data_IF_043490102523
#
_entry.id   IF_043490102523
#
_cell.length_a   1.000
_cell.length_b   1.000
_cell.length_c   1.000
_cell.angle_alpha   90.00
_cell.angle_beta   90.00
_cell.angle_gamma   90.00
#
_symmetry.space_group_name_H-M   'P 1'
#
loop_
_entity.id
_entity.type
_entity.pdbx_description
1 polymer ?
#
# COMPACT_ATOMS: atom_id res chain seq x y z
N UNK A 1 -20.86 -29.02 -20.84
CA UNK A 1 -20.22 -28.89 -19.57
C UNK A 1 -18.46 -28.69 -19.42
N UNK A 2 -17.97 -27.43 -19.67
CA UNK A 2 -16.63 -27.13 -19.40
C UNK A 2 -15.45 -27.57 -17.88
N UNK A 3 -15.02 -28.83 -18.02
CA UNK A 3 -14.39 -28.92 -16.90
C UNK A 3 -13.42 -27.56 -16.74
N UNK A 4 -13.71 -27.44 -15.53
CA UNK A 4 -13.21 -26.50 -14.57
C UNK A 4 -11.66 -26.62 -14.58
N UNK A 5 -10.62 -25.85 -14.49
CA UNK A 5 -9.61 -26.36 -14.69
C UNK A 5 -8.77 -25.66 -13.48
N UNK A 6 -7.78 -26.20 -12.93
CA UNK A 6 -7.09 -25.78 -11.66
C UNK A 6 -6.50 -24.08 -11.89
N UNK A 7 -5.93 -24.21 -13.12
CA UNK A 7 -5.91 -22.64 -13.40
C UNK A 7 -6.56 -21.93 -13.16
N UNK A 8 -8.12 -22.15 -14.06
CA UNK A 8 -9.37 -20.73 -13.54
C UNK A 8 -9.68 -21.16 -12.14
N UNK A 9 -9.56 -21.96 -11.20
CA UNK A 9 -9.86 -21.41 -9.60
C UNK A 9 -8.44 -20.86 -9.37
N UNK A 10 -7.58 -20.95 -9.73
CA UNK A 10 -6.63 -19.88 -9.02
C UNK A 10 -6.57 -18.83 -9.77
N UNK A 11 -7.08 -18.22 -10.86
CA UNK A 11 -7.47 -17.30 -11.55
C UNK A 11 -8.83 -16.60 -10.59
N UNK A 12 -9.49 -17.34 -10.84
CA UNK A 12 -11.13 -16.69 -9.89
C UNK A 12 -10.44 -16.26 -8.32
N UNK A 13 -9.66 -17.08 -7.80
CA UNK A 13 -9.32 -16.86 -6.24
C UNK A 13 -9.00 -15.42 -6.25
N UNK A 14 -7.48 -15.04 -7.60
CA UNK A 14 -6.84 -14.05 -7.80
C UNK A 14 -7.83 -12.68 -7.89
N UNK A 15 -8.42 -12.99 -8.45
CA UNK A 15 -9.19 -12.06 -9.35
C UNK A 15 -10.41 -11.94 -8.13
N UNK A 16 -11.01 -12.37 -7.34
CA UNK A 16 -11.45 -12.17 -5.95
C UNK A 16 -11.00 -11.68 -5.17
N UNK A 17 -9.92 -12.04 -5.45
CA UNK A 17 -8.67 -10.89 -3.92
C UNK A 17 -8.30 -9.79 -4.54
N UNK A 18 -8.38 -9.16 -5.63
CA UNK A 18 -8.34 -7.94 -6.21
C UNK A 18 -8.64 -7.20 -6.10
N UNK A 19 -10.61 -7.86 -6.46
CA UNK A 19 -11.42 -7.25 -6.04
C UNK A 19 -11.83 -6.89 -4.53
N UNK A 20 -11.33 -7.01 -3.10
CA UNK A 20 -11.50 -6.73 -2.21
C UNK A 20 -10.96 -5.15 -1.96
N UNK A 21 -10.16 -4.50 -2.78
CA UNK A 21 -9.86 -3.22 -2.64
C UNK A 21 -8.91 -3.09 -2.49
N UNK A 22 -8.41 -1.63 -1.85
CA UNK A 22 -6.40 -1.20 -1.45
C UNK A 22 -6.38 -1.96 -0.30
N UNK A 23 -6.97 -2.10 0.75
CA UNK A 23 -6.45 -2.70 2.38
C UNK A 23 -6.08 -4.28 2.02
N UNK A 24 -7.08 -5.17 1.13
CA UNK A 24 -6.46 -6.41 0.89
C UNK A 24 -5.14 -6.54 0.07
N UNK A 25 -4.74 -5.79 -0.96
CA UNK A 25 -3.89 -5.49 -1.42
C UNK A 25 -2.81 -5.36 -0.98
N UNK A 26 -2.69 -4.42 -0.13
CA UNK A 26 -1.66 -3.93 0.76
C UNK A 26 -1.13 -5.45 1.84
N UNK A 27 -2.02 -5.65 2.48
CA UNK A 27 -2.19 -6.92 3.40
C UNK A 27 -1.66 -8.18 2.35
N UNK A 28 -1.73 -8.35 1.39
CA UNK A 28 -1.58 -9.43 0.59
C UNK A 28 0.04 -9.32 -0.13
N UNK A 29 0.50 -8.34 -0.15
CA UNK A 29 1.84 -7.86 0.00
C UNK A 29 2.87 -7.94 1.32
N UNK A 30 2.21 -7.70 2.10
CA UNK A 30 2.65 -7.58 3.51
C UNK A 30 3.08 -9.49 3.98
N UNK A 31 1.91 -9.92 3.41
CA UNK A 31 2.20 -11.70 3.83
C UNK A 31 2.68 -12.09 2.39
N UNK A 32 3.30 -11.94 1.28
CA UNK A 32 4.06 -12.26 0.59
C UNK A 32 5.46 -11.63 0.95
N UNK A 33 5.69 -10.55 1.17
CA UNK A 33 7.17 -9.92 1.92
C UNK A 33 7.58 -10.75 3.29
N UNK A 34 6.40 -11.52 4.24
CA UNK A 34 6.93 -12.29 5.09
C UNK A 34 7.22 -14.02 5.03
N UNK A 35 6.29 -14.06 3.54
CA UNK A 35 6.88 -15.27 3.02
C UNK A 35 8.72 -15.30 2.30
N UNK A 36 8.41 -14.45 1.62
CA UNK A 36 10.26 -14.54 0.96
C UNK A 36 11.10 -14.15 2.30
N UNK A 37 10.99 -13.11 3.57
CA UNK A 37 11.87 -12.98 4.78
C UNK A 37 11.81 -14.72 5.61
N UNK A 38 10.63 -15.30 5.63
CA UNK A 38 11.09 -17.03 6.16
C UNK A 38 11.32 -17.96 5.15
N UNK A 39 10.97 -17.77 4.05
CA UNK A 39 11.62 -18.60 3.31
C UNK A 39 13.17 -18.33 3.45
N UNK A 40 13.88 -16.88 2.91
CA UNK A 40 15.31 -17.15 2.74
C UNK A 40 16.11 -17.59 4.35
N UNK A 41 15.13 -16.74 5.04
CA UNK A 41 15.72 -17.50 6.43
C UNK A 41 15.95 -18.45 6.37
N UNK A 42 14.67 -19.30 6.10
CA UNK A 42 15.29 -20.83 6.72
C UNK A 42 16.00 -21.62 5.67
N UNK A 43 16.14 -21.27 4.38
CA UNK A 43 17.05 -21.18 3.17
C UNK A 43 18.65 -20.93 4.09
N UNK A 44 19.24 -19.82 4.19
CA UNK A 44 19.99 -19.73 5.10
C UNK A 44 20.23 -20.70 6.22
N UNK A 45 19.55 -20.86 7.15
CA UNK A 45 19.96 -21.57 8.36
C UNK A 45 20.08 -22.75 7.97
N UNK A 46 18.83 -23.80 7.10
CA UNK A 46 19.07 -25.09 6.77
C UNK A 46 20.51 -25.53 6.08
N UNK A 47 20.78 -24.87 5.11
CA UNK A 47 21.70 -25.06 4.04
C UNK A 47 23.51 -24.40 4.72
N UNK A 48 23.00 -23.99 6.14
CA UNK A 48 24.16 -23.54 7.15
C UNK A 48 24.64 -22.34 5.92
N UNK A 49 24.72 -21.78 5.18
CA UNK A 49 24.84 -20.29 4.36
C UNK A 49 25.18 -19.53 5.29
N UNK A 50 26.45 -18.94 5.60
CA UNK A 50 26.65 -17.48 6.14
C UNK A 50 27.49 -16.78 5.26
N UNK A 51 27.66 -15.28 5.96
CA UNK A 51 28.47 -14.26 4.78
C UNK A 51 29.66 -15.11 5.17
N UNK A 52 30.56 -14.48 3.87
CA UNK A 52 32.03 -14.86 4.23
C UNK A 52 32.87 -14.47 5.64
N UNK A 53 33.51 -15.11 6.25
CA UNK A 53 34.24 -14.68 7.42
C UNK A 53 33.39 -14.88 8.60
N UNK A 54 32.11 -15.31 8.52
CA UNK A 54 31.55 -15.88 9.52
C UNK A 54 31.45 -17.61 9.80
N UNK A 55 31.39 -17.98 10.70
CA UNK A 55 31.32 -19.71 10.87
C UNK A 55 29.96 -20.13 9.86
N UNK A 56 29.83 -21.25 9.07
CA UNK A 56 28.86 -21.94 8.77
C UNK A 56 28.25 -22.48 9.57
N UNK A 57 26.53 -22.18 9.53
CA UNK A 57 25.98 -22.25 10.58
C UNK A 57 25.80 -21.33 11.89
N UNK A 58 26.26 -20.56 12.06
CA UNK A 58 26.29 -19.53 12.83
C UNK A 58 24.68 -18.47 13.18
N UNK A 59 24.26 -17.97 12.11
CA UNK A 59 23.32 -17.64 12.08
C UNK A 59 22.02 -18.02 12.48
N UNK A 60 21.80 -17.51 13.42
CA UNK A 60 20.16 -18.02 13.87
C UNK A 60 18.99 -17.80 12.98
N UNK A 61 17.82 -18.35 13.69
CA UNK A 61 16.41 -18.37 12.12
C UNK A 61 16.33 -16.57 12.32
N UNK A 62 16.46 -16.04 13.49
CA UNK A 62 15.89 -14.39 14.12
C UNK A 62 17.34 -13.69 13.49
N UNK A 63 18.08 -13.75 12.98
CA UNK A 63 19.59 -13.01 12.62
C UNK A 63 19.26 -13.06 11.02
N UNK A 64 18.85 -14.44 10.21
CA UNK A 64 18.53 -14.52 9.35
C UNK A 64 17.63 -13.88 8.34
N UNK A 65 16.44 -13.88 9.64
CA UNK A 65 14.39 -12.95 9.18
C UNK A 65 15.05 -11.55 9.06
N UNK A 66 15.93 -11.19 10.14
CA UNK A 66 16.44 -9.43 10.51
C UNK A 66 17.03 -9.03 9.50
N UNK A 67 18.09 -9.80 8.94
CA UNK A 67 18.91 -9.66 7.69
C UNK A 67 18.06 -9.67 6.57
N UNK A 68 17.24 -10.17 6.44
CA UNK A 68 16.33 -10.57 4.87
C UNK A 68 15.20 -9.60 5.41
N UNK A 69 14.58 -9.17 6.38
CA UNK A 69 13.62 -8.09 6.13
C UNK A 69 14.58 -7.01 6.10
N UNK A 70 15.58 -6.44 6.57
CA UNK A 70 16.31 -5.38 6.29
C UNK A 70 16.54 -5.05 4.71
N UNK A 71 16.69 -6.75 4.17
CA UNK A 71 17.54 -6.40 2.82
C UNK A 71 16.18 -5.63 2.19
N UNK A 72 14.80 -6.44 2.24
CA UNK A 72 13.43 -6.01 1.52
C UNK A 72 13.35 -4.46 2.03
N UNK A 73 13.91 -3.95 2.71
CA UNK A 73 13.31 -2.05 2.90
C UNK A 73 14.23 -1.44 2.37
N UNK A 74 15.77 -2.12 2.63
CA UNK A 74 16.74 -1.47 1.63
C UNK A 74 17.91 -2.10 0.86
N UNK A 75 17.51 -1.93 -0.27
CA UNK A 75 18.66 -2.93 -1.52
C UNK A 75 19.84 -2.60 -1.87
N UNK A 76 20.35 -1.31 -1.18
CA UNK A 76 21.53 -0.29 -0.88
C UNK A 76 22.67 -1.83 0.44
N UNK A 77 21.42 -2.54 0.82
CA UNK A 77 22.56 -2.88 1.94
C UNK A 77 23.15 -4.34 1.31
N UNK A 78 22.78 -4.24 0.18
CA UNK A 78 23.40 -5.64 -1.32
C UNK A 78 25.20 -5.10 -1.08
N UNK A 79 26.02 -4.10 -0.65
CA UNK A 79 27.04 -3.90 -1.08
C UNK A 79 28.43 -4.67 -0.32
N UNK A 80 27.68 -4.97 1.02
CA UNK A 80 28.20 -5.61 2.28
C UNK A 80 28.65 -6.83 2.19
N UNK A 81 27.65 -7.96 1.19
CA UNK A 81 27.22 -9.14 0.63
C UNK A 81 28.25 -10.10 0.90
N UNK A 82 29.25 -10.95 1.30
CA UNK A 82 30.25 -11.50 1.06
C UNK A 82 29.71 -12.99 0.89
N UNK A 83 30.57 -13.77 -0.07
CA UNK A 83 30.27 -15.59 -0.28
C UNK A 83 29.21 -15.76 -1.09
N UNK A 84 29.21 -16.23 -2.29
CA UNK A 84 28.68 -16.41 -3.31
C UNK A 84 26.89 -17.17 -3.13
N UNK A 85 27.43 -18.07 -2.23
CA UNK A 85 25.43 -18.48 -1.58
C UNK A 85 25.34 -17.82 -0.94
N UNK A 86 25.55 -16.71 -0.34
CA UNK A 86 24.62 -15.64 0.84
C UNK A 86 24.12 -14.60 -0.50
N UNK A 87 25.52 -14.30 -1.16
CA UNK A 87 24.76 -13.01 -2.08
C UNK A 87 23.66 -13.42 -3.25
N UNK A 88 23.44 -15.08 -3.62
CA UNK A 88 22.34 -15.58 -4.79
C UNK A 88 21.25 -15.60 -3.47
N UNK A 89 21.16 -16.03 -2.19
CA UNK A 89 20.16 -15.94 -1.40
C UNK A 89 19.49 -14.48 -1.60
N UNK A 90 20.56 -13.56 -0.94
CA UNK A 90 19.75 -12.03 -0.50
C UNK A 90 19.15 -11.57 -1.89
N UNK A 91 20.59 -11.69 -2.93
CA UNK A 91 19.74 -10.94 -4.25
C UNK A 91 18.67 -11.35 -4.49
N UNK A 92 18.05 -12.59 -4.06
CA UNK A 92 16.56 -13.16 -4.23
C UNK A 92 15.39 -12.35 -3.91
N UNK A 93 16.03 -12.44 -2.30
CA UNK A 93 15.24 -11.57 -1.09
C UNK A 93 15.00 -9.60 -1.50
N UNK A 94 16.52 -9.04 -2.34
CA UNK A 94 16.61 -7.95 -2.53
C UNK A 94 15.51 -7.37 -4.00
N UNK A 95 15.48 -8.70 -4.93
CA UNK A 95 14.69 -8.15 -6.06
C UNK A 95 13.30 -8.42 -5.96
N UNK A 96 12.92 -9.25 -4.79
CA UNK A 96 11.39 -9.73 -3.91
C UNK A 96 11.21 -8.25 -3.41
N UNK A 97 11.59 -7.83 -2.82
CA UNK A 97 11.79 -6.17 -1.70
C UNK A 97 11.52 -5.26 -2.77
N UNK A 98 12.54 -4.84 -3.79
CA UNK A 98 12.23 -3.78 -5.33
C UNK A 98 10.82 -4.13 -5.28
N UNK A 99 10.15 -5.00 -5.99
CA UNK A 99 8.72 -5.54 -6.69
C UNK A 99 7.67 -5.37 -5.79
N UNK A 100 7.78 -5.78 -4.13
CA UNK A 100 6.89 -5.56 -3.03
C UNK A 100 6.82 -3.77 -2.99
N UNK A 101 7.78 -3.02 -2.93
CA UNK A 101 8.01 -2.01 -2.44
C UNK A 101 7.09 -0.97 -3.91
N UNK A 102 7.60 -1.15 -4.77
CA UNK A 102 7.51 -1.00 -6.05
C UNK A 102 5.90 -0.57 -6.34
N UNK A 103 5.14 -2.32 -6.17
CA UNK A 103 3.42 -2.81 -5.93
C UNK A 103 3.05 -1.91 -5.05
N UNK A 104 3.51 -1.45 -3.78
CA UNK A 104 3.05 -0.65 -2.52
C UNK A 104 2.73 0.20 -3.24
N UNK A 105 3.71 0.73 -3.91
CA UNK A 105 3.85 2.75 -4.19
C UNK A 105 2.61 2.76 -5.11
N UNK A 106 2.63 1.77 -5.78
CA UNK A 106 1.46 1.39 -7.70
C UNK A 106 0.11 1.59 -6.61
N UNK A 107 0.20 0.68 -5.74
CA UNK A 107 -1.25 0.59 -4.77
C UNK A 107 -1.86 1.50 -4.03
N UNK A 108 -1.18 2.10 -3.56
CA UNK A 108 -1.16 3.61 -2.45
C UNK A 108 -1.40 4.88 -3.54
N UNK A 109 -0.97 4.70 -4.17
CA UNK A 109 -0.95 6.12 -5.44
C UNK A 109 -2.45 6.23 -5.99
N UNK A 110 -3.08 5.13 -6.48
CA UNK A 110 -4.39 4.07 -7.47
C UNK A 110 -5.57 4.51 -5.59
N UNK A 111 -5.39 3.88 -4.56
CA UNK A 111 -5.75 4.10 -3.10
C UNK A 111 -6.39 5.87 -3.03
N UNK A 112 -5.41 6.16 -3.23
CA UNK A 112 -4.97 7.99 -2.41
C UNK A 112 -5.98 8.21 -3.78
N UNK A 113 -5.73 8.55 -5.44
CA UNK A 113 -5.88 9.16 -6.26
C UNK A 113 -7.90 8.89 -6.35
N UNK A 114 -8.59 7.39 -6.20
CA UNK A 114 -9.68 6.65 -5.35
C UNK A 114 -10.36 8.20 -4.55
N UNK A 115 -10.13 7.97 -3.52
CA UNK A 115 -10.60 8.51 -2.52
C UNK A 115 -10.67 10.29 -2.62
N UNK A 116 -9.51 10.71 -3.46
CA UNK A 116 -9.55 12.24 -3.50
C UNK A 116 -10.56 12.22 -4.86
N UNK A 117 -11.19 11.18 -5.72
CA UNK A 117 -11.90 11.62 -6.89
C UNK A 117 -13.51 11.26 -5.57
N UNK A 118 -13.54 11.14 -5.05
CA UNK A 118 -14.53 10.55 -4.33
C UNK A 118 -15.15 11.91 -3.37
N UNK A 119 -14.06 12.22 -2.74
CA UNK A 119 -14.34 13.65 -2.58
C UNK A 119 -14.55 14.74 -3.01
N UNK A 120 -13.58 14.59 -4.63
CA UNK A 120 -14.24 15.98 -5.40
C UNK A 120 -15.79 15.77 -6.12
N UNK A 121 -16.25 14.38 -6.11
CA UNK A 121 -17.74 14.48 -6.03
C UNK A 121 -18.76 15.04 -4.76
N UNK A 122 -18.14 15.95 -4.02
CA UNK A 122 -18.99 16.46 -3.34
C UNK A 122 -19.73 15.71 -2.18
N UNK A 123 -19.30 14.04 -1.98
CA UNK A 123 -20.03 13.06 -1.18
C UNK A 123 -19.67 13.22 0.03
N UNK A 124 -18.80 14.05 0.82
CA UNK A 124 -18.62 14.14 1.74
C UNK A 124 -19.35 14.91 2.51
N UNK A 125 -19.93 13.95 3.99
CA UNK A 125 -21.11 14.18 4.97
C UNK A 125 -20.48 15.54 5.60
N UNK A 126 -21.44 16.82 5.44
CA UNK A 126 -21.15 17.89 5.94
C UNK A 126 -21.66 17.65 7.30
N UNK A 127 -20.74 18.56 7.75
CA UNK A 127 -21.13 18.38 9.67
C UNK A 127 -21.14 19.64 10.46
N UNK A 128 -21.42 20.46 9.65
CA UNK A 128 -21.48 21.95 10.27
C UNK A 128 -23.07 22.28 9.90
N UNK A 129 -23.57 23.24 11.05
CA UNK A 129 -24.55 23.28 11.66
C UNK A 129 -25.36 25.08 11.29
N UNK A 130 -26.38 25.10 10.62
CA UNK A 130 -26.96 26.33 10.66
C UNK A 130 -26.61 26.77 9.13
N UNK A 131 -26.04 26.05 8.10
CA UNK A 131 -25.98 26.13 6.68
C UNK A 131 -26.84 26.29 5.97
N UNK A 132 -26.50 27.56 4.80
CA UNK A 132 -28.00 27.59 3.38
C UNK A 132 -27.20 26.44 2.47
N UNK A 133 -28.30 25.86 2.06
CA UNK A 133 -27.89 25.03 1.12
C UNK A 133 -28.68 25.46 0.09
N UNK A 134 -28.06 25.83 -1.24
CA UNK A 134 -28.54 26.16 -3.19
C UNK A 134 -28.95 25.22 -3.75
N UNK A 135 -29.69 24.85 -3.95
CA UNK A 135 -30.08 24.05 -4.89
C UNK A 135 -30.28 24.28 -6.84
N UNK A 136 -29.05 24.05 -7.13
CA UNK A 136 -29.46 24.35 -8.78
C UNK A 136 -28.17 25.37 -8.94
N UNK A 137 -28.05 25.69 -10.37
CA UNK A 137 -26.85 26.60 -10.94
C UNK A 137 -27.83 27.65 -11.74
N UNK A 138 -27.94 29.07 -11.44
CA UNK A 138 -28.21 29.75 -12.41
C UNK A 138 -27.23 31.06 -11.78
N UNK A 139 -27.57 32.16 -13.27
CA UNK A 139 -26.71 33.41 -12.50
C UNK A 139 -27.18 34.27 -11.48
N UNK A 140 -28.43 33.80 -11.06
CA UNK A 140 -28.73 34.38 -9.83
C UNK A 140 -28.26 34.48 -8.70
N UNK A 141 -27.29 32.97 -8.47
CA UNK A 141 -26.82 32.52 -7.37
C UNK A 141 -25.80 33.44 -6.88
N UNK A 142 -25.36 34.48 -7.95
CA UNK A 142 -24.27 34.95 -7.31
C UNK A 142 -24.92 36.29 -6.38
N UNK A 143 -25.74 36.88 -6.73
CA UNK A 143 -26.95 37.82 -6.12
C UNK A 143 -27.25 37.32 -4.98
N UNK A 144 -27.93 35.71 -4.63
CA UNK A 144 -28.05 34.86 -3.42
C UNK A 144 -27.03 35.03 -2.27
N UNK A 145 -25.95 34.68 -3.27
CA UNK A 145 -24.88 34.56 -1.94
C UNK A 145 -24.44 36.16 -1.47
N UNK A 146 -24.54 36.93 -2.52
CA UNK A 146 -23.79 38.15 -1.53
C UNK A 146 -24.63 39.28 -1.02
N UNK A 147 -26.18 38.78 -0.76
CA UNK A 147 -27.35 38.80 -0.01
C UNK A 147 -27.39 37.91 1.26
N UNK A 148 -27.00 36.86 1.08
CA UNK A 148 -26.53 35.84 2.13
C UNK A 148 -25.45 36.50 2.87
N UNK A 149 -24.44 36.44 2.77
CA UNK A 149 -23.33 37.22 2.92
C UNK A 149 -23.27 38.46 3.95
N UNK A 150 -24.12 39.87 3.13
CA UNK A 150 -24.35 40.90 3.76
C UNK A 150 -25.22 40.27 5.05
N UNK A 151 -26.56 39.49 4.82
CA UNK A 151 -27.38 39.72 5.86
C UNK A 151 -26.24 38.48 7.02
N UNK A 152 -25.58 37.93 7.05
CA UNK A 152 -24.88 37.31 7.90
C UNK A 152 -23.91 37.83 8.13
N UNK A 153 -23.71 39.00 7.78
CA UNK A 153 -22.35 40.03 8.26
C UNK A 153 -21.75 39.93 10.23
N UNK A 154 -23.02 39.76 11.09
CA UNK A 154 -22.63 40.31 12.16
C UNK A 154 -22.65 38.50 12.65
N UNK A 155 -22.94 37.64 12.11
CA UNK A 155 -22.90 36.07 12.70
C UNK A 155 -21.51 35.84 12.82
N UNK A 156 -21.09 35.00 14.26
CA UNK A 156 -19.48 34.87 14.50
C UNK A 156 -18.94 33.65 14.06
N UNK A 157 -19.75 32.99 12.97
CA UNK A 157 -19.69 31.43 12.31
C UNK A 157 -20.25 31.93 10.75
N UNK A 158 -19.15 31.95 9.87
CA UNK A 158 -19.74 32.06 8.49
C UNK A 158 -19.04 30.86 7.65
N UNK A 159 -19.73 30.06 8.16
CA UNK A 159 -20.26 28.91 6.66
C UNK A 159 -20.88 29.36 5.90
N UNK A 160 -20.46 29.27 4.57
CA UNK A 160 -20.40 29.24 2.88
C UNK A 160 -19.79 27.94 2.23
N UNK A 161 -20.79 26.98 2.26
CA UNK A 161 -20.31 25.71 1.49
C UNK A 161 -21.01 26.08 -0.24
N UNK A 162 -20.18 25.88 -1.19
CA UNK A 162 -20.74 25.71 -2.30
C UNK A 162 -20.70 24.25 -2.96
#
# INVERSE_FOLDING_TARGET
MTKITFSDRMRYKFDNFMSKGTIALIGGLGMLSLAIILVAALILVIFRIAPEGTEPGSLSLGEAAWGALMRTMDAGTMGADAGWGFRVVMFGVTLGGVFIISSLIGVLTTGVETKMGELRKGRSRVIESGHTVILGWSPQVFLIISELVLANENQKIRALLF
#
